data_IF_746013612130
#
_entry.id   IF_746013612130
#
_cell.length_a   1.000
_cell.length_b   1.000
_cell.length_c   1.000
_cell.angle_alpha   90.00
_cell.angle_beta   90.00
_cell.angle_gamma   90.00
#
_symmetry.space_group_name_H-M   'P 1'
#
loop_
_entity.id
_entity.type
_entity.pdbx_description
1 polymer ?
#
# COMPACT_ATOMS: atom_id res chain seq x y z
N UNK A 1 24.05 24.79 -21.94
CA UNK A 1 24.24 23.26 -21.24
C UNK A 1 25.17 23.51 -20.60
N UNK A 2 25.24 23.66 -18.92
CA UNK A 2 26.24 23.56 -18.60
C UNK A 2 26.55 22.10 -17.86
N UNK A 3 28.16 21.30 -18.60
CA UNK A 3 28.26 20.31 -18.18
C UNK A 3 28.14 19.88 -16.39
N UNK A 4 26.73 18.76 -16.23
CA UNK A 4 26.86 18.76 -15.02
C UNK A 4 28.46 18.36 -13.74
N UNK A 5 28.34 18.78 -13.31
CA UNK A 5 29.76 18.98 -12.44
C UNK A 5 29.76 17.30 -11.85
N UNK A 6 30.99 16.21 -12.24
CA UNK A 6 31.14 15.00 -11.62
C UNK A 6 30.48 15.32 -10.37
N UNK A 7 31.38 16.12 -9.38
CA UNK A 7 30.76 15.68 -7.94
C UNK A 7 29.02 15.76 -7.63
N UNK A 8 28.36 17.07 -8.60
CA UNK A 8 26.84 17.17 -8.35
C UNK A 8 26.35 15.74 -8.87
N UNK A 9 27.08 14.82 -9.93
CA UNK A 9 26.17 13.69 -10.29
C UNK A 9 26.71 12.78 -8.99
N UNK A 10 27.57 12.42 -8.13
CA UNK A 10 27.86 12.03 -7.21
C UNK A 10 26.95 12.04 -5.93
N UNK A 11 27.27 13.22 -6.00
CA UNK A 11 25.90 13.55 -4.40
C UNK A 11 24.72 13.49 -5.43
N UNK A 12 23.90 13.66 -6.50
CA UNK A 12 22.81 12.58 -6.66
C UNK A 12 22.55 11.39 -6.40
N UNK A 13 23.57 10.57 -6.92
CA UNK A 13 23.66 9.10 -6.81
C UNK A 13 23.37 8.69 -4.73
N UNK A 14 24.44 9.33 -4.54
CA UNK A 14 24.22 9.34 -2.71
C UNK A 14 23.13 9.66 -2.66
N UNK A 15 22.31 10.50 -2.73
CA UNK A 15 21.08 10.58 -1.96
C UNK A 15 19.98 10.06 -2.70
N UNK A 16 19.81 9.24 -4.10
CA UNK A 16 19.46 8.50 -4.37
C UNK A 16 19.35 7.30 -3.44
N UNK A 17 20.92 6.88 -3.26
CA UNK A 17 20.93 5.44 -2.24
C UNK A 17 20.15 5.73 -0.83
N UNK A 18 20.37 7.06 0.16
CA UNK A 18 19.67 7.16 1.31
C UNK A 18 18.00 7.54 0.83
N UNK A 19 17.70 7.91 0.15
CA UNK A 19 16.54 7.67 -0.35
C UNK A 19 15.49 6.28 -0.53
N UNK A 20 16.69 5.42 -0.96
CA UNK A 20 16.11 3.76 -1.33
C UNK A 20 16.23 3.21 0.16
N UNK A 21 17.18 3.48 0.94
CA UNK A 21 17.51 2.98 2.11
C UNK A 21 16.13 3.65 3.43
N UNK A 22 15.68 4.34 3.12
CA UNK A 22 14.40 4.67 3.64
C UNK A 22 12.93 4.09 3.37
N UNK A 23 13.25 4.00 1.86
CA UNK A 23 12.09 3.12 1.05
C UNK A 23 12.24 1.65 1.71
N UNK A 24 13.59 0.83 1.88
CA UNK A 24 13.56 -0.26 2.45
C UNK A 24 12.86 -0.29 4.02
N UNK A 25 13.08 0.72 4.99
CA UNK A 25 13.06 0.69 6.49
C UNK A 25 11.28 0.82 6.22
N UNK A 26 10.78 1.70 5.30
CA UNK A 26 9.41 1.93 4.93
C UNK A 26 8.33 0.89 4.60
N UNK A 27 8.80 -0.56 3.86
CA UNK A 27 8.58 -1.68 3.39
C UNK A 27 8.71 -2.17 4.67
N UNK A 28 8.99 -2.68 5.28
CA UNK A 28 9.12 -3.14 6.54
C UNK A 28 8.83 -2.49 7.70
N UNK A 29 8.05 -1.11 7.87
CA UNK A 29 6.99 -0.96 8.58
C UNK A 29 5.78 -1.42 8.02
N UNK A 30 5.68 -1.07 6.43
CA UNK A 30 4.36 -1.86 5.72
C UNK A 30 3.88 -3.06 6.39
N UNK A 31 4.98 -4.06 6.10
CA UNK A 31 4.78 -5.60 6.27
C UNK A 31 3.99 -5.69 7.72
N UNK A 32 4.65 -4.89 8.54
CA UNK A 32 4.37 -4.71 9.89
C UNK A 32 2.73 -4.08 10.53
N UNK A 33 2.80 -3.49 9.48
CA UNK A 33 0.85 -3.11 9.73
C UNK A 33 -0.03 -3.81 9.84
N UNK A 34 -1.21 -3.72 10.92
CA UNK A 34 -2.23 -4.44 10.97
C UNK A 34 -3.61 -3.93 10.65
N UNK A 35 -3.52 -2.71 10.10
CA UNK A 35 -4.77 -2.17 9.67
C UNK A 35 -4.11 -1.61 8.21
N UNK A 36 -5.12 -1.29 7.41
CA UNK A 36 -5.47 -0.89 6.38
C UNK A 36 -5.04 0.90 6.46
N UNK A 37 -5.89 1.48 7.15
CA UNK A 37 -5.29 3.18 8.10
C UNK A 37 -4.26 3.31 7.75
N UNK A 38 -3.18 2.00 8.56
CA UNK A 38 -1.85 2.48 8.93
C UNK A 38 -1.08 2.23 7.49
N UNK A 39 -1.54 1.32 7.06
CA UNK A 39 -1.20 0.94 5.59
C UNK A 39 -1.28 2.09 4.36
N UNK A 40 -2.20 2.53 4.22
CA UNK A 40 -2.48 3.74 3.63
C UNK A 40 -1.71 5.05 3.98
N UNK A 41 -1.54 5.35 5.10
CA UNK A 41 -0.67 6.25 5.84
C UNK A 41 0.94 6.05 5.41
N UNK A 42 0.79 4.78 5.96
CA UNK A 42 2.52 4.69 5.60
C UNK A 42 2.87 4.77 3.73
N UNK A 43 2.02 3.98 3.23
CA UNK A 43 2.43 4.19 1.58
C UNK A 43 2.23 5.48 0.53
N UNK A 44 1.67 6.70 1.62
CA UNK A 44 1.51 8.14 1.17
C UNK A 44 2.84 8.94 1.93
N UNK A 45 3.30 8.32 2.45
CA UNK A 45 4.58 8.70 3.62
C UNK A 45 5.75 9.21 2.95
N UNK A 46 6.00 8.59 2.40
CA UNK A 46 7.54 9.20 0.97
C UNK A 46 7.04 9.49 0.12
N UNK A 47 7.59 10.54 -0.27
CA UNK A 47 7.84 11.66 -1.02
C UNK A 47 8.94 11.77 -1.53
N UNK A 48 9.44 11.27 -3.52
CA UNK A 48 10.63 11.47 -4.54
C UNK A 48 10.84 12.66 -4.29
N UNK A 49 11.96 13.32 -3.49
CA UNK A 49 12.82 14.58 -3.92
C UNK A 49 13.01 15.09 -5.00
N UNK A 50 12.84 16.21 -5.88
CA UNK A 50 13.07 16.60 -6.65
C UNK A 50 13.78 16.82 -7.48
N UNK A 51 15.23 16.57 -6.55
CA UNK A 51 16.72 16.78 -6.44
C UNK A 51 17.12 15.32 -7.49
N UNK A 52 16.56 14.39 -6.78
CA UNK A 52 16.51 12.96 -7.61
C UNK A 52 15.31 12.07 -8.36
N UNK A 53 14.34 12.86 -8.68
CA UNK A 53 13.41 12.71 -9.81
C UNK A 53 13.81 12.00 -10.89
N UNK A 54 15.03 11.85 -11.22
CA UNK A 54 15.83 11.07 -12.70
C UNK A 54 16.48 10.13 -12.19
N UNK A 55 16.17 10.14 -11.09
CA UNK A 55 17.49 8.66 -10.42
C UNK A 55 16.60 7.85 -10.27
N UNK A 56 17.08 6.89 -11.55
CA UNK A 56 16.76 5.22 -11.47
C UNK A 56 16.25 4.54 -9.78
N UNK A 57 17.49 4.41 -9.37
CA UNK A 57 17.25 3.99 -8.15
C UNK A 57 16.31 3.85 -7.28
N UNK A 58 15.96 5.34 -6.90
CA UNK A 58 15.30 6.33 -5.81
C UNK A 58 13.89 5.82 -6.47
N UNK A 59 13.05 5.78 -7.85
CA UNK A 59 12.14 5.82 -8.27
C UNK A 59 11.77 4.57 -8.63
N UNK A 60 13.13 3.34 -8.31
CA UNK A 60 12.37 2.23 -8.59
C UNK A 60 12.05 1.45 -6.90
N UNK A 61 12.79 1.78 -6.16
CA UNK A 61 12.82 1.76 -4.54
C UNK A 61 11.27 2.54 -3.74
N UNK A 62 10.72 3.65 -4.70
CA UNK A 62 9.70 4.35 -4.23
C UNK A 62 8.44 3.04 -5.20
N UNK A 63 8.92 2.83 -6.13
CA UNK A 63 8.05 2.06 -6.72
C UNK A 63 7.46 0.87 -6.01
N UNK A 64 8.69 0.00 -5.34
CA UNK A 64 9.04 -1.00 -4.64
C UNK A 64 7.88 -0.87 -3.13
N UNK A 65 8.09 0.64 -2.59
CA UNK A 65 6.93 0.52 -1.52
C UNK A 65 5.65 0.47 -1.88
N UNK A 66 5.40 0.85 -3.16
CA UNK A 66 3.80 0.94 -3.57
C UNK A 66 3.23 -0.31 -3.74
N UNK A 67 3.95 -1.43 -4.40
CA UNK A 67 3.89 -2.55 -4.69
C UNK A 67 3.65 -3.47 -3.51
N UNK A 68 4.62 -3.06 -2.22
CA UNK A 68 4.72 -3.71 -0.56
C UNK A 68 3.17 -3.00 -0.06
N UNK A 69 3.41 -2.04 -0.11
CA UNK A 69 1.58 -1.46 0.38
C UNK A 69 0.48 -2.42 -0.25
N UNK A 70 0.42 -2.03 -1.87
CA UNK A 70 -0.70 -3.11 -2.43
C UNK A 70 -1.14 -4.14 -1.56
N UNK A 71 0.29 -5.40 -1.94
CA UNK A 71 0.27 -6.81 -1.59
C UNK A 71 -0.22 -6.64 0.62
N UNK A 72 0.61 -6.04 1.03
CA UNK A 72 -0.15 -5.97 2.46
C UNK A 72 -1.57 -5.63 2.66
N UNK A 73 -1.92 -4.89 1.73
CA UNK A 73 -3.72 -4.24 2.06
C UNK A 73 -4.41 -4.95 0.90
N UNK A 74 -3.97 -6.30 0.32
CA UNK A 74 -4.64 -7.42 0.35
C UNK A 74 -4.80 -8.26 0.57
N UNK A 75 -3.68 -8.53 1.54
CA UNK A 75 -3.92 -10.18 2.67
C UNK A 75 -4.70 -9.49 3.71
N UNK A 76 -4.55 -8.29 4.59
CA UNK A 76 -5.43 -8.03 4.93
C UNK A 76 -6.58 -7.54 4.65
N UNK A 77 -7.55 -7.30 3.58
CA UNK A 77 -8.35 -7.42 3.02
C UNK A 77 -9.49 -8.97 2.59
N UNK A 78 -8.16 -10.16 2.22
CA UNK A 78 -8.54 -11.03 2.33
C UNK A 78 -8.91 -11.33 3.70
N UNK A 79 -7.58 -10.95 4.79
CA UNK A 79 -8.39 -12.65 5.90
C UNK A 79 -9.59 -11.42 6.76
N UNK A 80 -10.03 -10.34 6.29
CA UNK A 80 -11.32 -9.66 6.50
C UNK A 80 -12.48 -10.04 5.91
N UNK A 81 -12.43 -10.30 4.90
CA UNK A 81 -13.38 -11.71 3.85
C UNK A 81 -13.42 -12.83 4.79
N UNK A 82 -12.65 -13.47 4.73
CA UNK A 82 -12.55 -14.68 5.45
C UNK A 82 -13.36 -15.08 6.42
N UNK A 83 -12.55 -13.84 7.46
CA UNK A 83 -13.79 -13.78 9.16
C UNK A 83 -15.17 -13.36 8.46
N UNK A 84 -15.30 -12.75 7.61
CA UNK A 84 -16.74 -12.55 7.26
C UNK A 84 -17.35 -13.71 6.93
N UNK A 85 -16.30 -14.61 6.16
CA UNK A 85 -17.03 -15.63 5.79
C UNK A 85 -17.74 -16.87 6.79
N UNK A 86 -16.93 -16.70 7.59
CA UNK A 86 -16.93 -17.73 8.69
C UNK A 86 -17.56 -17.02 10.08
N UNK A 87 -18.47 -15.95 9.87
CA UNK A 87 -19.18 -15.09 10.79
C UNK A 87 -20.83 -15.60 10.78
N UNK A 88 -21.50 -15.93 11.85
CA UNK A 88 -22.05 -16.11 12.26
C UNK A 88 -23.78 -15.19 11.38
N UNK A 89 -24.33 -15.65 10.41
CA UNK A 89 -25.45 -15.04 10.12
C UNK A 89 -26.42 -14.14 10.41
N UNK A 90 -26.30 -14.00 12.16
CA UNK A 90 -26.97 -12.77 12.75
C UNK A 90 -25.52 -11.63 12.87
N UNK A 91 -24.14 -11.63 13.08
CA UNK A 91 -23.80 -11.02 12.81
C UNK A 91 -22.86 -10.52 11.32
N UNK A 92 -23.62 -10.94 10.54
CA UNK A 92 -22.66 -10.81 9.14
C UNK A 92 -22.86 -9.18 8.58
N UNK A 93 -24.01 -8.71 8.74
CA UNK A 93 -24.32 -7.59 8.44
C UNK A 93 -23.81 -6.81 9.25
N UNK A 94 -23.35 -7.00 10.55
CA UNK A 94 -22.41 -5.96 11.35
C UNK A 94 -21.14 -5.81 10.85
N UNK A 95 -20.43 -6.96 10.56
CA UNK A 95 -19.12 -7.64 9.96
C UNK A 95 -19.11 -6.53 8.62
N UNK A 96 -20.27 -7.11 7.75
CA UNK A 96 -19.93 -5.74 6.60
C UNK A 96 -19.91 -4.89 6.18
N UNK A 97 -20.57 -4.25 7.31
CA UNK A 97 -20.83 -2.36 7.72
C UNK A 97 -19.31 -2.36 7.90
N UNK A 98 -18.59 -2.88 9.30
CA UNK A 98 -17.49 -2.68 9.71
C UNK A 98 -16.27 -2.76 8.92
N UNK A 99 -16.27 -3.80 7.55
CA UNK A 99 -15.53 -4.19 7.01
C UNK A 99 -15.31 -2.79 5.65
N UNK A 100 -16.99 -2.83 5.20
CA UNK A 100 -16.80 -1.46 4.48
C UNK A 100 -15.65 0.32 4.92
N UNK A 101 -16.42 -0.23 5.96
CA UNK A 101 -15.80 1.27 6.61
C UNK A 101 -14.43 1.18 6.68
N UNK A 102 -14.15 0.31 7.26
CA UNK A 102 -12.01 0.18 7.05
C UNK A 102 -11.98 0.13 5.66
N UNK A 103 -12.10 -0.36 4.70
CA UNK A 103 -11.86 0.09 3.25
C UNK A 103 -12.00 1.73 3.00
N UNK A 104 -13.14 2.30 3.60
CA UNK A 104 -13.11 3.85 3.33
C UNK A 104 -11.68 4.44 3.48
N UNK A 105 -10.97 3.99 4.12
CA UNK A 105 -9.29 4.23 4.78
C UNK A 105 -8.31 4.11 3.68
N UNK A 106 -8.42 3.40 2.69
CA UNK A 106 -7.87 3.22 1.43
C UNK A 106 -7.99 4.21 0.44
N UNK A 107 -6.42 4.74 0.57
CA UNK A 107 -6.45 6.61 -0.11
C UNK A 107 -5.10 6.24 -0.59
N UNK A 108 -5.24 7.39 -1.89
CA UNK A 108 -4.03 7.58 -2.85
C UNK A 108 -4.07 6.35 -3.60
N UNK A 109 -2.22 5.96 -3.59
CA UNK A 109 -1.93 5.01 -4.40
C UNK A 109 -3.03 3.78 -4.38
N UNK A 110 -3.76 3.19 -3.00
CA UNK A 110 -4.37 2.13 -2.67
C UNK A 110 -6.21 2.05 -2.65
N UNK A 111 -6.30 3.57 -3.54
CA UNK A 111 -7.91 4.06 -3.48
C UNK A 111 -8.60 2.46 -4.37
N UNK A 112 -7.73 2.34 -5.45
CA UNK A 112 -8.18 1.14 -6.34
C UNK A 112 -8.64 -0.05 -5.60
N UNK A 113 -8.16 -0.59 -4.95
CA UNK A 113 -8.26 -1.81 -3.92
C UNK A 113 -9.79 -1.84 -3.29
N UNK A 114 -10.92 -0.36 -3.13
CA UNK A 114 -12.13 -0.54 -2.72
C UNK A 114 -12.69 -1.27 -3.56
N UNK A 115 -12.71 -0.92 -4.70
CA UNK A 115 -13.54 -1.24 -6.16
C UNK A 115 -13.04 -3.60 -5.75
N UNK A 116 -11.96 -3.73 -5.99
CA UNK A 116 -11.19 -4.93 -5.88
C UNK A 116 -12.28 -5.97 -4.63
N UNK A 117 -11.82 -4.87 -3.77
CA UNK A 117 -12.29 -5.55 -2.26
C UNK A 117 -13.92 -6.18 -2.18
N UNK A 118 -14.59 -4.75 -3.02
CA UNK A 118 -16.10 -4.96 -2.82
C UNK A 118 -16.57 -6.04 -3.72
N UNK A 119 -15.80 -6.38 -5.00
CA UNK A 119 -16.20 -7.57 -5.67
C UNK A 119 -15.79 -9.32 -5.40
N UNK A 120 -14.53 -8.86 -4.70
CA UNK A 120 -14.13 -10.12 -4.06
C UNK A 120 -15.22 -10.52 -2.35
N UNK A 121 -15.95 -9.69 -1.74
CA UNK A 121 -16.75 -9.61 -0.63
C UNK A 121 -17.98 -10.44 -1.51
N UNK A 122 -18.57 -9.89 -2.96
CA UNK A 122 -19.49 -9.89 -3.03
C UNK A 122 -19.99 -11.65 -4.07
N UNK A 123 -18.49 -11.86 -4.50
CA UNK A 123 -18.07 -13.68 -4.74
C UNK A 123 -18.05 -14.11 -3.64
N UNK A 124 -17.67 -13.76 -2.24
CA UNK A 124 -17.92 -14.56 -1.14
C UNK A 124 -19.14 -14.58 -1.02
N UNK A 125 -20.24 -13.89 -0.97
CA UNK A 125 -21.13 -13.81 -0.71
C UNK A 125 -22.43 -14.97 -1.15
N UNK A 126 -21.98 -14.93 -2.81
CA UNK A 126 -22.59 -15.75 -3.57
C UNK A 126 -22.52 -17.38 -3.59
N UNK A 127 -20.89 -17.66 -2.95
CA UNK A 127 -19.97 -18.99 -2.53
C UNK A 127 -21.62 -19.46 -1.24
N UNK A 128 -21.69 -18.48 -0.27
CA UNK A 128 -21.93 -19.00 0.89
C UNK A 128 -23.34 -19.06 0.43
N UNK A 129 -24.47 -18.91 -0.36
CA UNK A 129 -25.58 -18.59 -1.08
C UNK A 129 -26.42 -20.19 -2.19
N UNK A 130 -25.03 -20.62 -2.47
CA UNK A 130 -25.27 -22.09 -2.81
C UNK A 130 -24.79 -23.27 -1.75
#
# INVERSE_FOLDING_TARGET
MALRDPVDKNLQRMEGRRFAARCEAQISSIERADTLREVSRLATSLVLPYAITDDYTARDALRQVETRAEDRARELILEQIHQFSRAEDSQREKHKRAILDTWANLTGPLGHLRTWAQNKLTAAEQQQAT
#
